data_IF_572887659668
#
_entry.id   IF_572887659668
#
_cell.length_a   1.000
_cell.length_b   1.000
_cell.length_c   1.000
_cell.angle_alpha   90.00
_cell.angle_beta   90.00
_cell.angle_gamma   90.00
#
_symmetry.space_group_name_H-M   'P 1'
#
loop_
_entity.id
_entity.type
_entity.pdbx_description
1 polymer ?
#
# COMPACT_ATOMS: atom_id res chain seq x y z
N UNK A 1 -10.73 9.58 -6.35
CA UNK A 1 -11.49 8.04 -6.30
C UNK A 1 -11.02 7.63 -4.95
N UNK A 2 -12.07 7.13 -4.62
CA UNK A 2 -11.58 6.52 -2.89
C UNK A 2 -10.72 4.85 -2.82
N UNK A 3 -10.06 4.99 -2.23
CA UNK A 3 -9.24 3.69 -2.25
C UNK A 3 -9.29 3.63 -0.59
N UNK A 4 -9.21 3.92 -0.01
CA UNK A 4 -9.65 3.77 1.34
C UNK A 4 -10.61 4.62 1.98
N UNK A 5 -11.68 4.18 2.70
CA UNK A 5 -12.66 5.06 2.83
C UNK A 5 -12.79 4.52 4.68
N UNK A 6 -12.55 6.05 5.41
CA UNK A 6 -13.07 5.81 6.93
C UNK A 6 -14.24 6.66 7.28
N UNK A 7 -15.04 5.85 8.18
CA UNK A 7 -16.03 7.25 8.71
C UNK A 7 -16.39 6.63 9.84
N UNK A 8 -17.52 7.10 10.67
CA UNK A 8 -18.16 6.48 11.93
C UNK A 8 -18.36 4.83 11.85
N UNK A 9 -18.43 4.18 10.98
CA UNK A 9 -18.78 2.96 11.24
C UNK A 9 -17.28 1.99 10.81
N UNK A 10 -16.37 2.35 10.63
CA UNK A 10 -14.46 2.22 10.50
C UNK A 10 -14.18 2.37 9.25
N UNK A 11 -12.91 1.60 8.77
CA UNK A 11 -11.91 1.64 7.72
C UNK A 11 -12.58 0.41 6.63
N UNK A 12 -12.63 1.02 5.56
CA UNK A 12 -12.67 0.09 4.39
C UNK A 12 -11.77 -0.12 3.49
N UNK A 13 -11.06 -0.78 2.82
CA UNK A 13 -10.25 -0.69 1.77
C UNK A 13 -11.34 -1.25 0.50
N UNK A 14 -10.95 -0.86 -0.81
CA UNK A 14 -11.58 -0.25 -2.31
C UNK A 14 -10.81 -1.25 -2.43
N UNK A 15 -11.07 -3.24 -2.85
CA UNK A 15 -11.07 -3.97 -4.02
C UNK A 15 -11.56 -3.27 -5.18
N UNK A 16 -10.29 -3.22 -6.09
CA UNK A 16 -10.94 -2.38 -7.50
C UNK A 16 -10.43 -3.26 -8.62
N UNK A 17 -11.35 -4.10 -9.36
CA UNK A 17 -11.10 -4.38 -11.11
C UNK A 17 -11.49 -3.41 -12.15
N UNK A 18 -10.10 -3.76 -12.93
CA UNK A 18 -9.73 -2.51 -13.92
C UNK A 18 -9.54 -3.39 -15.15
N UNK A 19 -10.57 -2.89 -16.47
CA UNK A 19 -10.63 -3.59 -17.46
C UNK A 19 -10.47 -2.78 -18.85
N UNK A 20 -9.55 -3.68 -19.82
CA UNK A 20 -9.74 -2.91 -20.99
C UNK A 20 -10.25 -3.39 -21.75
N UNK A 21 -11.06 -2.53 -23.22
CA UNK A 21 -11.88 -3.50 -24.40
C UNK A 21 -11.23 -3.79 -25.30
N UNK A 22 -9.52 -3.99 -24.79
CA UNK A 22 -8.80 -4.43 -26.23
C UNK A 22 -7.84 -5.75 -25.24
N UNK A 23 -8.00 -5.89 -24.18
CA UNK A 23 -7.30 -6.90 -23.58
C UNK A 23 -8.08 -8.23 -22.76
N UNK A 24 -7.28 -9.04 -23.01
CA UNK A 24 -8.21 -10.28 -22.06
C UNK A 24 -7.62 -10.36 -20.22
N UNK A 25 -6.72 -9.80 -19.83
CA UNK A 25 -5.93 -9.31 -18.96
C UNK A 25 -6.71 -8.63 -17.90
N UNK A 26 -7.31 -8.62 -16.82
CA UNK A 26 -7.97 -8.02 -15.50
C UNK A 26 -6.67 -7.91 -14.60
N UNK A 27 -6.83 -6.23 -13.98
CA UNK A 27 -6.04 -6.20 -12.76
C UNK A 27 -6.93 -6.02 -11.77
N UNK A 28 -6.80 -6.66 -10.37
CA UNK A 28 -7.34 -6.47 -9.57
C UNK A 28 -6.58 -5.95 -8.47
N UNK A 29 -7.01 -4.99 -7.50
CA UNK A 29 -6.14 -4.20 -6.98
C UNK A 29 -6.79 -4.09 -5.58
N UNK A 30 -5.79 -4.84 -4.41
CA UNK A 30 -5.72 -4.92 -2.99
C UNK A 30 -4.93 -3.33 -2.48
N UNK A 31 -5.59 -2.43 -2.13
CA UNK A 31 -5.08 -1.45 -1.44
C UNK A 31 -4.77 -1.34 -0.22
N UNK A 32 -3.89 -1.47 0.10
CA UNK A 32 -3.33 -2.26 2.38
C UNK A 32 -3.06 -1.64 2.70
N UNK A 33 -3.39 -1.52 4.26
CA UNK A 33 -2.95 -0.76 4.92
C UNK A 33 -2.10 -1.36 6.11
N UNK A 34 -1.23 -1.02 6.80
CA UNK A 34 -0.06 -1.75 7.76
C UNK A 34 -0.24 -2.14 9.27
N UNK A 35 -1.64 -1.51 9.52
CA UNK A 35 -2.40 -1.98 10.39
C UNK A 35 -4.20 -2.53 10.40
N UNK A 36 -4.69 -3.29 10.75
CA UNK A 36 -5.91 -3.72 10.23
C UNK A 36 -6.33 -4.57 11.60
N UNK A 37 -7.30 -5.51 11.07
CA UNK A 37 -7.93 -6.97 11.70
C UNK A 37 -7.44 -8.12 10.98
N UNK A 38 -7.18 -9.42 11.68
CA UNK A 38 -6.40 -10.75 10.88
C UNK A 38 -7.47 -10.78 9.89
N UNK A 39 -8.66 -10.53 10.06
CA UNK A 39 -9.74 -11.66 9.04
C UNK A 39 -9.47 -10.15 7.47
N UNK A 40 -9.26 -8.75 7.63
CA UNK A 40 -9.05 -8.00 6.43
C UNK A 40 -8.04 -8.97 5.75
N UNK A 41 -6.89 -8.99 6.61
CA UNK A 41 -5.49 -9.71 5.95
C UNK A 41 -5.74 -11.36 5.04
N UNK A 42 -6.52 -11.54 6.02
CA UNK A 42 -6.99 -13.23 5.40
C UNK A 42 -7.66 -13.09 4.37
N UNK A 43 -8.28 -12.08 4.10
CA UNK A 43 -9.77 -11.81 2.88
C UNK A 43 -8.76 -11.70 1.78
N UNK A 44 -8.01 -10.77 2.20
CA UNK A 44 -6.98 -10.10 0.83
C UNK A 44 -6.42 -11.35 0.43
N UNK A 45 -5.91 -11.95 1.53
CA UNK A 45 -4.37 -13.10 0.65
C UNK A 45 -5.48 -14.09 0.09
N UNK A 46 -6.85 -14.61 0.71
CA UNK A 46 -7.87 -15.55 -0.01
C UNK A 46 -7.89 -14.78 -1.62
N UNK A 47 -8.35 -13.65 -1.55
CA UNK A 47 -8.70 -13.17 -3.20
C UNK A 47 -7.71 -12.59 -4.15
N UNK A 48 -6.67 -12.66 -3.60
CA UNK A 48 -4.89 -12.10 -4.13
C UNK A 48 -4.88 -13.77 -4.65
N UNK A 49 -4.85 -15.13 -3.62
CA UNK A 49 -4.30 -16.34 -4.25
C UNK A 49 -5.70 -16.70 -5.65
N UNK A 50 -6.80 -16.03 -5.70
CA UNK A 50 -7.51 -16.25 -6.67
C UNK A 50 -7.04 -15.73 -8.20
N UNK A 51 -6.28 -14.95 -8.15
CA UNK A 51 -5.72 -14.23 -9.15
C UNK A 51 -4.41 -15.32 -10.08
N UNK A 52 -4.00 -15.07 -11.32
CA UNK A 52 -3.17 -15.70 -11.61
C UNK A 52 -1.51 -15.66 -11.34
N UNK A 53 -1.42 -14.34 -11.35
CA UNK A 53 0.08 -13.74 -10.64
C UNK A 53 -1.02 -12.64 -9.87
N UNK A 54 0.35 -12.53 -8.51
CA UNK A 54 0.49 -11.25 -7.82
C UNK A 54 1.62 -10.16 -7.85
N UNK A 55 1.48 -9.09 -8.17
CA UNK A 55 2.34 -8.09 -7.78
C UNK A 55 1.95 -7.57 -6.49
N UNK A 56 2.92 -7.92 -5.51
CA UNK A 56 3.36 -7.37 -4.04
C UNK A 56 4.45 -6.62 -4.06
N UNK A 57 3.74 -5.54 -2.75
CA UNK A 57 4.97 -4.47 -2.46
C UNK A 57 5.71 -5.52 -1.19
N UNK A 58 7.38 -5.13 -1.47
CA UNK A 58 8.31 -5.58 -0.76
C UNK A 58 9.17 -4.71 -0.50
N UNK A 59 9.80 -3.94 0.11
CA UNK A 59 11.04 -3.20 0.46
C UNK A 59 11.73 -3.91 1.58
N UNK A 60 12.87 -5.09 0.59
CA UNK A 60 14.04 -6.22 1.38
C UNK A 60 14.08 -4.94 2.95
N UNK A 61 14.26 -6.43 3.85
CA UNK A 61 15.09 -6.05 5.10
C UNK A 61 16.00 -5.07 5.05
N UNK A 62 15.54 -3.70 5.69
CA UNK A 62 16.03 -2.84 5.95
C UNK A 62 15.98 -2.06 7.16
N UNK A 63 17.19 -1.78 7.68
CA UNK A 63 16.73 -1.15 8.92
C UNK A 63 16.27 0.23 9.29
N UNK A 64 16.24 1.53 8.01
CA UNK A 64 15.52 2.56 8.24
C UNK A 64 13.83 2.19 7.75
N UNK A 65 13.32 0.95 6.66
CA UNK A 65 12.21 0.68 6.41
C UNK A 65 11.87 -0.21 8.03
N UNK A 66 12.36 -0.55 9.08
CA UNK A 66 12.07 -0.86 9.99
C UNK A 66 12.05 0.05 11.20
N UNK A 67 12.47 0.89 10.99
CA UNK A 67 12.23 2.02 12.22
C UNK A 67 11.02 3.02 11.78
N UNK A 68 11.08 3.56 10.12
CA UNK A 68 9.89 4.11 9.90
C UNK A 68 8.46 3.59 9.84
N UNK A 69 8.30 2.42 9.93
CA UNK A 69 7.36 1.27 10.04
C UNK A 69 6.99 0.77 11.80
N UNK A 70 7.97 1.26 12.62
CA UNK A 70 7.87 1.13 13.97
C UNK A 70 6.60 1.51 14.71
N UNK A 71 5.50 2.37 14.05
CA UNK A 71 4.50 3.11 14.67
C UNK A 71 3.78 1.96 14.85
N UNK A 72 3.42 1.46 13.50
CA UNK A 72 2.44 0.10 13.13
C UNK A 72 2.62 -0.96 14.35
N UNK A 73 3.60 -1.30 14.52
CA UNK A 73 4.15 -2.85 15.04
C UNK A 73 3.82 -2.42 17.08
N UNK A 74 4.16 -0.79 17.23
CA UNK A 74 4.37 -0.52 18.18
C UNK A 74 2.81 0.08 19.23
N UNK A 75 2.01 0.41 18.00
CA UNK A 75 0.30 0.37 18.05
C UNK A 75 -0.28 -0.98 17.98
N UNK A 76 -0.28 -2.47 17.22
CA UNK A 76 -0.70 -3.60 17.24
C UNK A 76 -0.33 -4.01 18.65
N UNK A 77 0.53 -3.61 19.28
CA UNK A 77 0.83 -3.87 21.01
C UNK A 77 -0.44 -3.77 22.07
N UNK A 78 -1.24 -2.29 21.48
CA UNK A 78 -2.45 -2.47 22.30
C UNK A 78 -3.11 -3.01 21.99
N UNK A 79 -3.68 -4.14 22.77
CA UNK A 79 -4.68 -5.10 23.19
C UNK A 79 -6.02 -4.46 22.94
N UNK A 80 -6.28 -3.28 23.16
CA UNK A 80 -7.54 -3.00 23.22
C UNK A 80 -7.80 -2.62 21.77
N UNK A 81 -6.85 -2.54 20.83
CA UNK A 81 -7.21 -2.48 19.37
C UNK A 81 -7.81 -3.32 18.74
N UNK A 82 -7.17 -4.43 19.06
CA UNK A 82 -7.54 -6.40 18.59
C UNK A 82 -7.01 -5.71 17.21
N UNK A 83 -6.05 -5.21 17.15
CA UNK A 83 -5.39 -5.02 15.57
C UNK A 83 -4.22 -5.81 15.46
N UNK A 84 -3.46 -6.35 14.23
CA UNK A 84 -2.18 -6.49 13.44
C UNK A 84 -1.75 -6.08 12.42
N UNK A 85 -0.55 -6.34 12.37
CA UNK A 85 0.28 -5.55 11.57
C UNK A 85 0.02 -6.59 10.28
N UNK A 86 0.24 -5.79 9.03
CA UNK A 86 0.48 -6.62 7.94
C UNK A 86 1.36 -7.41 7.69
N UNK A 87 1.21 -8.52 7.59
CA UNK A 87 1.79 -9.44 7.09
C UNK A 87 1.68 -10.75 5.65
N UNK A 88 1.64 -9.58 4.77
CA UNK A 88 1.54 -10.37 3.40
C UNK A 88 2.60 -10.32 2.46
N UNK A 89 3.52 -10.70 2.95
CA UNK A 89 4.85 -10.74 1.60
C UNK A 89 4.58 -12.02 0.55
N UNK A 90 5.53 -11.59 -0.31
CA UNK A 90 5.13 -12.49 -1.67
C UNK A 90 5.62 -14.14 -1.05
N UNK A 91 5.88 -14.14 0.04
CA UNK A 91 6.12 -16.10 -0.15
C UNK A 91 4.66 -16.56 0.91
N UNK A 92 4.10 -15.75 1.26
CA UNK A 92 2.35 -15.63 1.82
C UNK A 92 1.26 -16.03 0.75
N UNK A 93 1.64 -15.77 -0.64
CA UNK A 93 0.78 -16.22 -2.19
C UNK A 93 1.33 -17.74 -2.12
N UNK A 94 0.23 -18.32 -3.00
CA UNK A 94 0.01 -19.71 -3.23
C UNK A 94 0.66 -19.62 -4.66
N UNK A 95 0.39 -18.37 -5.51
CA UNK A 95 0.53 -18.11 -6.61
C UNK A 95 1.62 -17.53 -6.98
N UNK A 96 2.06 -17.77 -8.66
CA UNK A 96 3.63 -16.67 -9.07
C UNK A 96 3.32 -15.26 -8.52
N UNK A 97 4.41 -15.01 -7.80
CA UNK A 97 4.59 -13.07 -6.97
C UNK A 97 5.55 -12.77 -7.63
N UNK A 98 5.64 -11.49 -8.09
CA UNK A 98 6.47 -10.27 -8.90
C UNK A 98 6.69 -8.98 -7.58
N UNK A 99 7.75 -9.22 -7.55
CA UNK A 99 8.57 -7.76 -6.43
C UNK A 99 8.83 -6.94 -7.60
N UNK A 100 8.42 -5.97 -7.65
CA UNK A 100 9.10 -4.45 -8.58
C UNK A 100 9.23 -3.60 -7.47
N UNK A 101 9.00 -3.91 -6.19
CA UNK A 101 9.55 -2.69 -5.46
C UNK A 101 11.10 -2.91 -4.82
N UNK A 102 11.68 -1.02 -4.41
CA UNK A 102 13.07 -1.43 -4.01
C UNK A 102 13.16 -2.62 -2.67
N UNK A 103 14.61 -3.54 -3.64
CA UNK A 103 15.00 -4.24 -2.30
C UNK A 103 15.87 -3.43 -1.00
N UNK A 104 15.81 -4.44 -0.13
CA UNK A 104 16.99 -3.53 1.00
C UNK A 104 17.69 -3.06 0.87
N UNK A 105 19.63 -3.16 0.11
CA UNK A 105 19.99 -1.92 -0.56
C UNK A 105 19.79 -1.08 -0.75
N UNK A 106 18.88 -1.06 -2.24
CA UNK A 106 18.53 0.14 -2.44
C UNK A 106 17.97 1.24 -1.92
N UNK A 107 16.66 0.61 -1.08
CA UNK A 107 16.22 1.24 -0.26
C UNK A 107 17.27 2.06 0.70
N UNK A 108 18.26 1.15 1.40
CA UNK A 108 18.86 2.07 2.27
C UNK A 108 19.39 3.05 1.42
N UNK A 109 20.03 2.88 0.14
CA UNK A 109 21.24 4.07 -0.55
C UNK A 109 20.12 5.15 -0.65
N UNK A 110 18.57 5.11 -0.80
CA UNK A 110 17.60 6.20 -1.11
C UNK A 110 17.86 6.98 -0.28
N UNK A 111 17.44 6.06 1.38
CA UNK A 111 17.53 6.79 2.38
C UNK A 111 18.76 7.47 2.70
N UNK A 112 19.97 7.20 2.17
CA UNK A 112 21.24 7.64 2.25
C UNK A 112 21.20 9.48 1.58
N UNK A 113 20.55 9.81 0.56
CA UNK A 113 20.47 10.72 -0.31
C UNK A 113 19.07 11.47 0.32
N UNK A 114 18.28 11.50 1.26
CA UNK A 114 17.50 12.12 1.84
C UNK A 114 18.08 12.46 2.92
N UNK A 115 17.78 14.12 3.85
CA UNK A 115 19.05 15.16 4.13
C UNK A 115 18.37 14.48 5.74
N UNK A 116 19.41 14.90 6.31
CA UNK A 116 19.92 14.19 7.87
C UNK A 116 18.53 14.76 8.97
N UNK A 117 18.60 15.75 8.38
CA UNK A 117 17.05 16.87 9.11
C UNK A 117 16.10 15.57 9.04
N UNK A 118 15.46 15.30 7.91
CA UNK A 118 14.19 14.76 8.01
C UNK A 118 14.39 13.68 8.13
N UNK A 119 15.98 12.37 7.76
CA UNK A 119 16.11 11.35 8.70
C UNK A 119 15.70 11.30 9.77
N UNK A 120 16.19 12.26 10.83
CA UNK A 120 16.14 12.41 12.35
C UNK A 120 15.00 12.33 13.04
N UNK A 121 14.39 13.27 12.00
CA UNK A 121 13.08 13.65 12.30
C UNK A 121 11.71 12.22 12.60
N UNK A 122 11.95 11.68 11.08
CA UNK A 122 11.34 10.51 10.70
C UNK A 122 11.38 9.38 11.82
N UNK A 123 12.78 9.36 11.48
CA UNK A 123 13.40 8.01 13.01
C UNK A 123 13.19 8.05 14.43
N UNK A 124 12.53 9.74 14.54
CA UNK A 124 12.04 10.18 16.05
C UNK A 124 10.39 10.09 16.04
N UNK A 125 9.97 10.81 14.68
CA UNK A 125 8.56 10.63 15.22
C UNK A 125 7.47 9.30 15.01
N UNK A 126 8.41 8.38 13.68
CA UNK A 126 7.59 7.18 13.25
C UNK A 126 7.57 6.24 15.27
N UNK A 127 8.71 6.48 16.22
CA UNK A 127 8.68 4.83 17.30
C UNK A 127 8.00 5.83 18.38
N UNK A 128 7.55 7.31 18.53
CA UNK A 128 7.16 8.39 19.32
C UNK A 128 5.90 8.02 19.30
N UNK A 129 5.38 8.33 17.61
CA UNK A 129 3.57 8.49 17.61
C UNK A 129 3.39 6.76 17.47
N UNK A 130 4.17 5.50 17.63
CA UNK A 130 4.12 4.14 17.79
C UNK A 130 3.72 4.02 19.48
N UNK A 131 4.22 4.71 20.28
CA UNK A 131 4.53 4.27 21.60
C UNK A 131 3.40 5.13 22.14
N UNK A 132 2.75 6.35 21.18
CA UNK A 132 1.70 7.23 21.74
C UNK A 132 0.33 6.77 21.99
N UNK A 133 0.46 5.67 20.31
CA UNK A 133 -0.78 5.06 20.07
C UNK A 133 -0.70 3.71 20.72
N UNK A 134 0.43 3.22 21.08
CA UNK A 134 0.15 1.91 22.12
C UNK A 134 -0.29 2.23 23.57
N UNK A 135 -0.21 3.59 24.08
CA UNK A 135 -0.87 3.82 25.22
C UNK A 135 -2.24 4.58 25.50
N UNK A 136 -2.48 5.45 24.46
CA UNK A 136 -4.02 6.02 24.25
C UNK A 136 -4.71 5.92 22.82
N UNK A 137 -4.18 4.85 21.86
CA UNK A 137 -4.66 5.03 20.53
C UNK A 137 -6.10 4.29 20.78
N UNK A 138 -6.88 4.80 20.38
CA UNK A 138 -7.93 4.24 19.84
C UNK A 138 -8.69 3.84 18.13
N UNK A 139 -9.68 3.07 17.94
CA UNK A 139 -9.67 2.98 16.59
C UNK A 139 -10.28 4.04 15.46
N UNK A 140 -10.61 5.03 16.07
CA UNK A 140 -11.18 6.55 16.03
C UNK A 140 -10.35 7.23 15.46
N UNK A 141 -9.32 6.84 16.36
CA UNK A 141 -7.70 8.05 15.86
C UNK A 141 -7.16 7.57 14.93
N UNK A 142 -7.27 5.93 14.53
CA UNK A 142 -6.79 5.16 13.79
C UNK A 142 -7.18 5.58 12.63
N UNK A 143 -8.44 5.89 12.53
CA UNK A 143 -9.31 5.87 11.43
C UNK A 143 -9.07 7.04 10.88
N UNK A 144 -8.84 8.10 11.41
CA UNK A 144 -8.93 9.61 11.04
C UNK A 144 -7.44 9.82 10.25
N UNK A 145 -6.09 8.88 10.91
CA UNK A 145 -5.02 8.63 9.83
C UNK A 145 -4.98 8.29 9.02
N UNK A 146 -5.99 6.96 8.69
CA UNK A 146 -5.65 5.93 7.72
C UNK A 146 -6.75 6.59 6.60
N UNK A 147 -7.63 7.59 6.78
CA UNK A 147 -8.06 8.78 5.58
C UNK A 147 -7.54 9.06 4.94
N UNK A 148 -7.60 8.41 3.56
CA UNK A 148 -6.64 8.95 1.96
C UNK A 148 -7.75 9.87 1.49
N UNK A 149 -8.31 11.21 2.10
CA UNK A 149 -8.94 11.96 1.45
C UNK A 149 -8.48 12.84 -0.02
N UNK A 150 -9.17 12.88 -1.06
CA UNK A 150 -8.80 13.35 -2.36
C UNK A 150 -8.54 15.23 -2.09
N UNK A 151 -8.95 15.30 -1.11
CA UNK A 151 -8.55 16.79 -0.26
C UNK A 151 -7.36 16.94 0.36
N UNK A 152 -6.76 15.70 1.07
CA UNK A 152 -5.76 15.91 1.70
C UNK A 152 -4.62 16.92 1.18
N UNK A 153 -4.23 17.85 1.70
CA UNK A 153 -2.89 19.06 1.06
C UNK A 153 -1.88 18.09 1.53
N UNK A 154 -1.94 17.56 2.75
CA UNK A 154 -0.95 16.74 3.66
C UNK A 154 0.63 16.13 2.76
N UNK A 155 -0.31 15.08 1.85
CA UNK A 155 1.04 14.54 0.91
C UNK A 155 1.42 15.98 -0.27
N UNK A 156 1.13 16.54 -0.94
CA UNK A 156 1.54 18.55 -1.11
C UNK A 156 2.30 18.57 -0.34
N UNK A 157 2.14 18.94 1.18
CA UNK A 157 2.90 19.27 1.77
C UNK A 157 4.38 18.77 2.44
N UNK A 158 4.06 17.55 1.84
CA UNK A 158 5.22 16.24 2.44
C UNK A 158 5.86 16.59 0.96
N UNK A 159 5.68 16.33 0.24
CA UNK A 159 6.15 16.27 -1.07
C UNK A 159 7.09 18.19 -1.64
N UNK A 160 6.24 19.37 -0.68
CA UNK A 160 7.09 19.95 -0.63
C UNK A 160 8.23 20.23 0.53
N UNK A 161 7.98 19.69 1.70
CA UNK A 161 8.91 20.08 2.58
C UNK A 161 9.92 19.29 2.64
N UNK A 162 9.61 18.03 2.36
CA UNK A 162 10.72 16.79 2.39
C UNK A 162 10.59 16.05 1.13
N UNK A 163 11.21 16.49 -0.03
CA UNK A 163 11.21 16.18 -1.74
C UNK A 163 12.03 14.79 -1.43
N UNK A 164 13.09 14.54 -0.99
CA UNK A 164 13.32 13.64 -1.00
C UNK A 164 13.28 11.81 -0.39
N UNK A 165 12.38 12.53 0.73
CA UNK A 165 11.55 11.21 1.68
C UNK A 165 10.31 10.71 0.68
N UNK A 166 9.48 12.12 0.42
CA UNK A 166 8.44 11.87 -0.64
C UNK A 166 9.06 11.05 -2.07
N UNK A 167 9.86 11.44 -2.38
CA UNK A 167 10.32 10.53 -3.51
C UNK A 167 10.87 9.31 -3.38
N UNK A 168 11.17 8.76 -2.14
CA UNK A 168 12.23 7.61 -1.89
C UNK A 168 10.50 6.86 -1.04
N UNK A 169 9.71 7.09 -0.63
CA UNK A 169 8.74 6.07 -0.18
C UNK A 169 7.60 6.39 -1.39
N UNK A 170 7.23 7.55 -2.35
CA UNK A 170 6.20 7.22 -3.37
C UNK A 170 6.53 7.34 -4.53
N UNK A 171 7.46 8.33 -5.13
CA UNK A 171 7.54 8.12 -6.78
C UNK A 171 8.40 7.41 -7.32
N UNK A 172 9.58 6.94 -6.64
CA UNK A 172 10.17 6.28 -7.16
C UNK A 172 9.57 4.88 -6.97
N UNK A 173 8.58 4.16 -5.68
CA UNK A 173 8.77 2.85 -6.07
C UNK A 173 7.35 3.10 -6.97
N UNK A 174 6.77 4.02 -6.94
CA UNK A 174 5.50 3.81 -8.18
C UNK A 174 5.81 3.90 -9.31
N UNK A 175 7.36 4.23 -9.89
CA UNK A 175 7.65 4.12 -11.35
C UNK A 175 7.94 2.51 -11.67
N UNK A 176 8.66 1.76 -10.19
CA UNK A 176 9.29 0.20 -10.60
C UNK A 176 7.58 -0.43 -10.59
N UNK A 177 6.70 -0.13 -9.67
CA UNK A 177 5.82 -0.90 -9.83
C UNK A 177 4.82 -0.91 -11.38
N UNK A 178 4.88 0.70 -11.99
CA UNK A 178 3.61 0.82 -13.26
C UNK A 178 4.75 -0.02 -13.99
N UNK A 179 6.25 0.12 -14.32
CA UNK A 179 6.73 -0.16 -15.07
C UNK A 179 6.68 -1.94 -14.98
N UNK A 180 6.62 -2.31 -14.20
CA UNK A 180 6.48 -3.68 -14.11
C UNK A 180 5.09 -4.54 -14.14
N UNK A 181 4.14 -3.28 -14.23
CA UNK A 181 2.65 -3.67 -14.76
C UNK A 181 2.47 -3.69 -16.21
N UNK A 182 3.21 -2.64 -16.45
CA UNK A 182 3.31 -2.08 -18.35
C UNK A 182 4.10 -3.68 -18.75
N UNK A 183 5.08 -4.32 -17.84
CA UNK A 183 5.82 -5.35 -18.91
C UNK A 183 4.79 -6.61 -18.88
N UNK A 184 4.06 -6.94 -17.70
CA UNK A 184 3.21 -7.87 -17.33
C UNK A 184 1.95 -7.60 -18.56
N UNK A 185 1.28 -6.30 -18.89
CA UNK A 185 0.15 -6.39 -19.65
C UNK A 185 0.75 -6.60 -21.00
N UNK A 186 1.73 -5.99 -21.57
CA UNK A 186 2.93 -5.90 -23.17
C UNK A 186 2.75 -7.67 -23.35
N UNK A 187 3.53 -8.45 -21.98
CA UNK A 187 3.59 -10.15 -21.97
C UNK A 187 2.30 -10.47 -22.50
N UNK A 188 1.38 -10.14 -21.70
CA UNK A 188 0.09 -11.25 -21.42
C UNK A 188 -1.30 -10.47 -21.92
N UNK A 189 -1.38 -9.69 -22.61
CA UNK A 189 -3.04 -8.81 -22.49
C UNK A 189 -4.08 -9.84 -23.77
N UNK A 190 -3.12 -10.61 -24.26
CA UNK A 190 -4.02 -11.26 -25.14
C UNK A 190 -4.16 -12.64 -24.63
N UNK A 191 -3.65 -13.16 -23.31
CA UNK A 191 -4.18 -14.22 -22.61
C UNK A 191 -4.87 -13.74 -21.59
N UNK A 192 -6.14 -14.61 -21.48
CA UNK A 192 -7.20 -14.28 -20.38
C UNK A 192 -6.55 -14.64 -18.63
N UNK A 193 -6.59 -14.01 -17.84
CA UNK A 193 -5.94 -13.91 -16.45
C UNK A 193 -6.53 -12.51 -15.84
N UNK A 194 -6.09 -12.79 -14.55
CA UNK A 194 -6.16 -11.56 -13.72
C UNK A 194 -4.99 -11.71 -12.96
N UNK A 195 -4.05 -9.89 -13.11
CA UNK A 195 -3.23 -9.84 -12.15
C UNK A 195 -3.64 -9.28 -10.63
N UNK A 196 -3.60 -9.49 -9.79
CA UNK A 196 -3.51 -9.12 -8.49
C UNK A 196 -2.31 -8.40 -7.65
N UNK A 197 -2.66 -7.09 -7.48
CA UNK A 197 -1.77 -5.78 -7.69
C UNK A 197 -2.22 -5.96 -5.80
N UNK A 198 -0.98 -6.35 -4.79
CA UNK A 198 -1.35 -6.02 -3.14
C UNK A 198 -0.02 -5.51 -3.00
N UNK A 199 -0.47 -4.05 -2.96
CA UNK A 199 0.51 -2.75 -2.94
C UNK A 199 0.00 -1.74 -1.70
N UNK A 200 0.72 -0.80 -0.72
CA UNK A 200 -0.07 0.15 -0.28
C UNK A 200 -1.06 1.23 -0.56
N UNK A 201 -1.92 1.45 -0.16
CA UNK A 201 -2.84 1.99 -0.88
C UNK A 201 -2.53 3.73 -1.42
N UNK A 202 -1.74 4.11 -0.91
CA UNK A 202 -1.07 5.32 -1.38
C UNK A 202 -0.53 5.00 -2.70
N UNK A 203 0.00 4.01 -3.61
CA UNK A 203 0.42 3.88 -5.17
C UNK A 203 -0.72 3.22 -5.98
N UNK A 204 -2.06 2.81 -5.23
CA UNK A 204 -3.06 2.72 -6.24
C UNK A 204 -3.60 4.07 -6.76
N UNK A 205 -3.27 4.88 -6.83
CA UNK A 205 -3.76 6.41 -7.19
C UNK A 205 -2.67 6.07 -9.08
N UNK A 206 -1.52 5.71 -8.56
CA UNK A 206 -0.58 6.06 -10.06
C UNK A 206 -0.86 4.58 -10.23
N UNK A 207 -1.14 3.54 -10.36
CA UNK A 207 -1.42 2.04 -10.81
C UNK A 207 -2.73 2.61 -12.04
N UNK A 208 -3.79 3.02 -11.31
CA UNK A 208 -4.93 3.48 -12.47
C UNK A 208 -4.95 3.85 -12.71
N UNK A 209 -4.26 5.43 -12.96
CA UNK A 209 -3.85 6.45 -13.53
C UNK A 209 -3.11 5.91 -14.71
N UNK A 210 -1.86 5.18 -14.60
CA UNK A 210 -1.10 4.66 -15.40
C UNK A 210 -1.97 3.51 -16.72
N UNK A 211 -2.00 2.83 -15.91
CA UNK A 211 -3.11 1.68 -16.58
C UNK A 211 -4.38 2.29 -17.64
N UNK A 212 -4.57 3.33 -17.04
CA UNK A 212 -6.15 4.15 -17.91
C UNK A 212 -5.29 4.77 -19.84
N UNK A 213 -4.37 5.96 -18.61
CA UNK A 213 -3.79 6.58 -19.75
C UNK A 213 -2.86 5.80 -20.87
N UNK A 214 -2.37 4.99 -20.18
CA UNK A 214 -1.23 3.89 -21.55
C UNK A 214 -2.03 2.64 -22.22
N UNK A 215 -2.96 1.93 -21.82
CA UNK A 215 -3.73 0.99 -21.75
C UNK A 215 -5.31 0.79 -21.90
N UNK A 216 -5.30 2.10 -21.30
CA UNK A 216 -7.21 2.19 -21.93
C UNK A 216 -7.59 1.39 -20.81
N UNK A 217 -7.29 0.84 -19.77
CA UNK A 217 -7.92 0.56 -18.36
C UNK A 217 -8.94 1.38 -17.77
N UNK A 218 -10.18 0.90 -17.32
CA UNK A 218 -11.50 1.51 -16.75
C UNK A 218 -11.80 1.01 -15.06
N UNK A 219 -12.06 1.18 -14.11
CA UNK A 219 -12.84 0.44 -13.32
C UNK A 219 -13.96 -0.35 -13.34
N UNK A 220 -14.12 -1.06 -13.15
CA UNK A 220 -15.62 -2.26 -13.57
C UNK A 220 -16.60 -2.26 -12.29
N UNK A 221 -15.48 -2.85 -11.26
CA UNK A 221 -16.12 -3.55 -10.07
C UNK A 221 -15.12 -2.53 -9.04
N UNK A 222 -16.05 -2.77 -8.05
CA UNK A 222 -15.85 -2.16 -6.66
C UNK A 222 -16.50 -2.77 -5.84
N UNK A 223 -15.31 -3.42 -4.70
CA UNK A 223 -15.75 -4.49 -3.78
C UNK A 223 -15.42 -4.14 -2.46
N UNK A 224 -15.96 -3.40 -1.05
CA UNK A 224 -15.70 -2.71 0.20
C UNK A 224 -15.23 -4.43 1.02
N UNK A 225 -13.84 -3.94 1.49
CA UNK A 225 -13.17 -4.88 2.34
C UNK A 225 -13.05 -3.93 4.11
N UNK A 226 -13.54 -4.96 4.73
CA UNK A 226 -13.19 -4.04 6.23
C UNK A 226 -11.86 -4.30 6.62
N UNK A 227 -11.46 -3.16 6.75
CA UNK A 227 -9.89 -3.01 7.54
C UNK A 227 -10.42 -3.70 9.47
N UNK A 228 -11.03 -3.04 9.69
CA UNK A 228 -11.78 -2.39 11.67
C UNK A 228 -12.91 -1.80 11.18
N UNK A 229 -13.81 -2.09 12.09
CA UNK A 229 -15.01 -1.34 12.74
C UNK A 229 -14.34 -0.42 13.91
N UNK A 230 -15.14 0.67 14.07
CA UNK A 230 -14.75 1.63 15.49
C UNK A 230 -14.92 0.70 16.76
#
# INVERSE_FOLDING_TARGET
MEIIVANELGVRAVVLTLRAKGSALDFRLFPMVHIGTQAYFDTVRRQANECDVVVAEGVGDAKPVSRLTASYRLAARNKRLGLVVQDLKAGTFTVPTVRPDLDGPAFSEGWRRVPLGDRLMMSLLAPTLGVFLRGFGTRGMLARFLTVDDEDDSWTETAEVMPEFDDLIGVSRDKLLVDALAELHEQRHHEPGTIGVVYGAEHMRAVVRELRTRFGYVVRDAEYVTVFSL
#
